data_IF_743047163076
#
_entry.id   IF_743047163076
#
_cell.length_a   1.000
_cell.length_b   1.000
_cell.length_c   1.000
_cell.angle_alpha   90.00
_cell.angle_beta   90.00
_cell.angle_gamma   90.00
#
_symmetry.space_group_name_H-M   'P 1'
#
loop_
_entity.id
_entity.type
_entity.pdbx_description
1 polymer ?
#
# COMPACT_ATOMS: atom_id res chain seq x y z
N UNK A 1 22.93 19.99 -15.78
CA UNK A 1 23.48 18.46 -16.36
C UNK A 1 22.87 17.40 -15.38
N UNK A 2 21.88 16.82 -15.96
CA UNK A 2 21.36 15.60 -14.96
C UNK A 2 22.28 14.37 -15.40
N UNK A 3 23.16 13.65 -14.49
CA UNK A 3 23.54 12.49 -14.27
C UNK A 3 22.29 11.97 -15.11
N UNK A 4 21.96 11.05 -16.06
CA UNK A 4 21.44 9.83 -16.25
C UNK A 4 21.83 8.90 -15.29
N UNK A 5 20.35 8.14 -14.28
CA UNK A 5 20.88 6.81 -13.31
C UNK A 5 21.18 5.93 -14.60
N UNK A 6 22.16 5.41 -14.71
CA UNK A 6 22.14 3.96 -15.11
C UNK A 6 21.17 3.06 -14.52
N UNK A 7 20.18 2.67 -15.21
CA UNK A 7 19.19 1.65 -15.20
C UNK A 7 19.81 0.53 -14.25
N UNK A 8 20.05 -0.15 -13.20
CA UNK A 8 20.75 -1.04 -12.89
C UNK A 8 19.84 -2.26 -12.92
N UNK A 9 19.89 -3.54 -13.74
CA UNK A 9 19.48 -4.48 -13.34
C UNK A 9 19.15 -4.98 -11.91
N UNK A 10 17.75 -5.53 -12.03
CA UNK A 10 16.89 -5.91 -10.37
C UNK A 10 17.54 -7.27 -10.54
N UNK A 11 17.55 -7.67 -9.34
CA UNK A 11 17.76 -9.34 -8.92
C UNK A 11 16.18 -9.94 -8.83
N UNK A 12 15.72 -10.76 -10.51
CA UNK A 12 15.06 -11.00 -10.49
C UNK A 12 14.19 -11.82 -9.20
N UNK A 13 15.32 -12.63 -8.44
CA UNK A 13 14.73 -13.59 -6.95
C UNK A 13 14.34 -12.68 -5.99
N UNK A 14 14.28 -11.72 -6.18
CA UNK A 14 13.76 -10.28 -4.94
C UNK A 14 12.91 -9.76 -5.43
N UNK A 15 12.47 -9.58 -6.53
CA UNK A 15 11.34 -9.54 -7.36
C UNK A 15 10.08 -10.30 -7.41
N UNK A 16 10.43 -11.20 -7.42
CA UNK A 16 9.30 -12.32 -7.79
C UNK A 16 9.03 -12.81 -5.97
N UNK A 17 10.06 -12.48 -5.10
CA UNK A 17 9.75 -12.89 -3.39
C UNK A 17 8.63 -11.33 -3.24
N UNK A 18 8.74 -10.41 -3.40
CA UNK A 18 8.08 -9.23 -3.24
C UNK A 18 6.99 -9.68 -3.64
N UNK A 19 6.81 -10.09 -5.38
CA UNK A 19 5.53 -10.10 -6.10
C UNK A 19 4.79 -10.94 -5.51
N UNK A 20 5.42 -12.14 -4.72
CA UNK A 20 4.54 -12.74 -3.62
C UNK A 20 3.71 -12.35 -2.39
N UNK A 21 4.55 -12.00 -2.06
CA UNK A 21 4.14 -11.01 -1.06
C UNK A 21 2.82 -10.27 -1.13
N UNK A 22 3.12 -9.51 -1.91
CA UNK A 22 2.23 -8.90 -2.37
C UNK A 22 0.75 -9.27 -2.89
N UNK A 23 0.97 -10.59 -3.60
CA UNK A 23 -0.34 -11.52 -4.26
C UNK A 23 -1.01 -11.77 -3.06
N UNK A 24 -0.17 -12.52 -1.80
CA UNK A 24 -0.75 -12.82 -1.01
C UNK A 24 -1.33 -11.88 -0.11
N UNK A 25 -1.10 -10.47 0.01
CA UNK A 25 -1.66 -9.47 1.21
C UNK A 25 -3.04 -8.82 0.09
N UNK A 26 -3.00 -8.94 -0.79
CA UNK A 26 -4.21 -8.43 -1.67
C UNK A 26 -5.45 -9.63 -2.13
N UNK A 27 -5.12 -11.21 -1.86
CA UNK A 27 -5.91 -12.13 -2.21
C UNK A 27 -6.38 -12.56 -1.07
N UNK A 28 -5.45 -12.31 0.35
CA UNK A 28 -6.18 -13.10 1.34
C UNK A 28 -4.54 -14.57 1.55
N UNK A 29 -5.07 -15.60 2.25
CA UNK A 29 -4.56 -17.17 2.13
C UNK A 29 -4.92 -17.84 1.09
N UNK A 30 -3.54 -18.27 0.54
CA UNK A 30 -3.70 -18.93 -0.77
C UNK A 30 -2.80 -20.50 -0.55
N UNK A 31 -2.91 -21.60 -1.55
CA UNK A 31 -2.55 -22.60 -1.46
C UNK A 31 -1.54 -22.36 -2.80
N UNK A 32 -0.36 -23.14 -2.94
CA UNK A 32 0.78 -22.93 -3.34
C UNK A 32 0.31 -23.24 -4.82
N UNK A 33 -0.81 -23.75 -5.61
CA UNK A 33 -1.55 -23.84 -6.51
C UNK A 33 -1.97 -22.33 -7.20
N UNK A 34 -2.68 -22.01 -5.92
CA UNK A 34 -3.81 -20.59 -6.36
C UNK A 34 -2.38 -19.53 -6.61
N UNK A 35 -1.66 -19.48 -5.73
CA UNK A 35 -0.48 -18.70 -5.96
C UNK A 35 0.03 -19.03 -6.84
N UNK A 36 0.61 -20.23 -7.71
CA UNK A 36 1.39 -20.26 -8.96
C UNK A 36 0.20 -19.57 -10.20
N UNK A 37 -0.85 -20.02 -10.25
CA UNK A 37 -1.93 -19.21 -11.39
C UNK A 37 -1.58 -17.92 -11.39
N UNK A 38 -1.63 -17.35 -9.74
CA UNK A 38 -1.27 -15.75 -9.82
C UNK A 38 -0.16 -14.55 -10.31
N UNK A 39 0.56 -15.63 -10.14
CA UNK A 39 2.30 -15.13 -10.47
C UNK A 39 3.01 -15.75 -11.83
N UNK A 40 3.56 -15.10 -12.63
CA UNK A 40 4.42 -15.82 -13.43
C UNK A 40 5.61 -16.46 -13.32
N UNK A 41 5.50 -17.59 -12.20
CA UNK A 41 6.98 -18.22 -11.61
C UNK A 41 6.84 -19.05 -12.10
N UNK A 42 7.70 -20.16 -12.08
CA UNK A 42 7.73 -21.65 -12.31
C UNK A 42 7.80 -22.46 -11.29
N UNK A 43 6.81 -23.13 -11.21
CA UNK A 43 6.20 -24.39 -9.94
C UNK A 43 7.77 -24.64 -9.25
N UNK A 44 8.69 -24.77 -9.56
CA UNK A 44 9.71 -25.26 -8.84
C UNK A 44 10.83 -23.92 -8.33
N UNK A 45 10.89 -22.98 -9.10
CA UNK A 45 11.00 -21.44 -8.53
C UNK A 45 9.97 -20.90 -7.08
N UNK A 46 9.04 -21.09 -7.70
CA UNK A 46 7.68 -20.51 -6.57
C UNK A 46 7.87 -21.17 -5.46
N UNK A 47 8.03 -22.67 -5.04
CA UNK A 47 8.33 -23.14 -4.33
C UNK A 47 9.50 -23.04 -3.02
N UNK A 48 10.65 -22.89 -3.78
CA UNK A 48 12.30 -22.35 -3.69
C UNK A 48 11.62 -20.87 -2.43
N UNK A 49 11.02 -19.96 -3.65
CA UNK A 49 10.98 -18.68 -3.18
C UNK A 49 9.74 -18.52 -1.89
N UNK A 50 8.90 -19.23 -1.66
CA UNK A 50 8.24 -19.23 -0.52
C UNK A 50 8.21 -20.70 0.16
N UNK A 51 9.58 -21.35 0.55
CA UNK A 51 10.17 -21.86 1.45
C UNK A 51 11.14 -21.26 1.95
N UNK A 52 11.90 -19.79 1.16
CA UNK A 52 12.52 -18.82 1.65
C UNK A 52 11.56 -18.10 2.67
N UNK A 53 10.70 -17.52 1.97
CA UNK A 53 9.74 -16.65 2.78
C UNK A 53 9.40 -17.10 4.22
N UNK A 54 8.93 -18.66 4.01
CA UNK A 54 8.59 -19.05 4.88
C UNK A 54 9.82 -19.31 6.45
N UNK A 55 11.29 -19.58 5.94
CA UNK A 55 12.67 -19.61 6.97
C UNK A 55 12.54 -17.87 6.97
N UNK A 56 12.35 -17.02 6.46
CA UNK A 56 12.81 -15.85 7.09
C UNK A 56 11.37 -14.94 7.88
N UNK A 57 10.43 -15.75 8.05
CA UNK A 57 9.39 -15.71 9.06
C UNK A 57 8.40 -14.94 7.85
N UNK A 58 7.92 -13.96 7.00
CA UNK A 58 7.47 -13.51 5.98
C UNK A 58 6.36 -14.06 6.18
N UNK A 59 6.14 -15.07 5.89
CA UNK A 59 4.80 -16.06 5.23
C UNK A 59 4.76 -17.63 6.52
N UNK A 60 3.91 -17.92 6.35
CA UNK A 60 3.50 -18.70 7.52
C UNK A 60 2.57 -20.23 6.28
N UNK A 61 2.95 -20.89 6.87
CA UNK A 61 2.34 -22.48 6.20
C UNK A 61 1.45 -22.53 6.97
N UNK A 62 -0.14 -22.90 7.23
CA UNK A 62 -1.04 -22.91 7.55
C UNK A 62 -1.58 -24.42 7.53
N UNK A 63 -2.20 -25.27 8.54
CA UNK A 63 -2.72 -26.54 8.28
C UNK A 63 -3.66 -26.96 7.02
N UNK A 64 -4.77 -26.44 6.31
CA UNK A 64 -5.00 -26.95 5.40
C UNK A 64 -3.56 -26.13 4.31
N UNK A 65 -2.84 -26.43 4.42
CA UNK A 65 -1.94 -25.86 3.44
C UNK A 65 -1.77 -24.90 2.80
N UNK A 66 -2.23 -23.85 3.05
CA UNK A 66 -2.45 -22.53 2.80
C UNK A 66 -1.44 -21.94 3.30
N UNK A 67 -1.25 -20.25 2.45
CA UNK A 67 0.11 -19.78 3.07
C UNK A 67 -0.31 -18.22 3.45
N UNK A 68 -0.24 -18.02 4.42
CA UNK A 68 -0.28 -16.56 4.98
C UNK A 68 0.59 -15.61 5.24
N UNK A 69 0.34 -14.23 5.14
CA UNK A 69 1.43 -13.13 5.31
C UNK A 69 1.66 -13.71 7.15
N UNK A 70 2.58 -13.47 8.11
CA UNK A 70 2.67 -12.80 9.43
C UNK A 70 2.43 -11.52 9.68
N UNK A 71 3.15 -11.32 11.00
CA UNK A 71 3.08 -10.07 11.70
C UNK A 71 4.20 -9.43 11.35
N UNK A 72 5.12 -10.23 10.59
CA UNK A 72 6.46 -9.79 10.18
C UNK A 72 6.32 -8.39 9.53
N UNK A 73 5.66 -8.92 8.40
CA UNK A 73 5.56 -7.78 7.48
C UNK A 73 4.77 -6.42 7.72
N UNK A 74 3.87 -6.69 8.55
CA UNK A 74 3.24 -5.17 9.65
C UNK A 74 4.29 -4.56 10.53
N UNK A 75 5.12 -5.38 11.45
CA UNK A 75 6.42 -4.78 11.87
C UNK A 75 7.16 -4.06 11.26
N UNK A 76 8.03 -4.72 9.92
CA UNK A 76 8.78 -3.87 9.07
C UNK A 76 7.47 -2.59 8.17
N UNK A 77 6.44 -2.64 8.21
CA UNK A 77 6.00 -1.62 7.76
C UNK A 77 5.54 -0.40 8.97
N UNK A 78 5.36 -1.19 10.14
CA UNK A 78 5.00 0.12 11.24
C UNK A 78 5.97 0.73 11.63
N UNK A 79 7.34 -0.11 11.59
CA UNK A 79 8.58 0.45 11.71
C UNK A 79 8.98 2.15 10.92
N UNK A 80 8.63 1.34 9.29
CA UNK A 80 8.32 2.71 8.51
C UNK A 80 7.69 4.15 9.13
N UNK A 81 6.61 3.56 9.40
CA UNK A 81 5.76 4.98 9.93
C UNK A 81 6.18 5.48 11.25
N UNK A 82 6.84 4.93 12.09
CA UNK A 82 6.84 5.33 13.30
C UNK A 82 8.36 6.88 13.71
N UNK A 83 9.25 5.71 12.39
CA UNK A 83 9.87 7.08 12.32
C UNK A 83 9.70 7.87 11.32
N UNK A 84 8.78 8.66 11.52
CA UNK A 84 7.95 9.97 10.54
C UNK A 84 8.95 11.09 11.98
N UNK A 85 9.12 11.47 11.56
CA UNK A 85 9.46 12.66 12.65
C UNK A 85 8.31 13.36 13.54
N UNK A 86 7.43 13.27 12.50
CA UNK A 86 6.23 14.07 13.44
C UNK A 86 4.82 13.00 13.50
N UNK A 87 4.73 11.93 13.73
CA UNK A 87 3.90 11.02 13.17
C UNK A 87 2.96 11.17 15.16
N UNK A 88 3.59 11.65 15.97
CA UNK A 88 2.87 11.97 17.25
C UNK A 88 2.13 13.30 17.12
N UNK A 89 2.34 14.00 16.02
CA UNK A 89 1.54 15.73 16.61
C UNK A 89 0.70 15.31 15.13
N UNK A 90 0.94 14.20 14.00
CA UNK A 90 -0.32 13.58 13.61
C UNK A 90 -1.56 13.12 13.84
N UNK A 91 -0.63 11.84 15.05
CA UNK A 91 -2.39 11.20 15.45
C UNK A 91 -2.99 12.47 16.40
N UNK A 92 -2.19 13.31 17.61
CA UNK A 92 -3.02 14.31 18.19
C UNK A 92 -3.36 14.85 17.50
N UNK A 93 -3.17 15.59 16.29
CA UNK A 93 -4.25 16.33 15.12
C UNK A 93 -5.33 15.69 14.87
N UNK A 94 -5.23 14.41 14.30
CA UNK A 94 -6.18 13.68 13.88
C UNK A 94 -7.39 13.05 15.00
N UNK A 95 -7.33 12.80 16.28
CA UNK A 95 -7.64 12.37 16.78
C UNK A 95 -8.48 14.03 17.56
N UNK A 96 -7.84 15.16 17.86
CA UNK A 96 -8.56 16.44 18.03
C UNK A 96 -10.07 16.48 16.82
N UNK A 97 -9.01 16.54 15.25
CA UNK A 97 -10.11 16.57 14.54
C UNK A 97 -11.18 15.67 14.10
N UNK A 98 -11.13 14.46 14.83
CA UNK A 98 -12.02 13.67 14.65
C UNK A 98 -13.18 14.02 15.84
N UNK A 99 -12.62 14.21 17.23
CA UNK A 99 -13.42 14.31 17.84
C UNK A 99 -14.22 15.57 17.82
N UNK A 100 -13.78 16.57 17.00
CA UNK A 100 -14.76 18.10 16.81
C UNK A 100 -15.25 17.65 15.79
N UNK A 101 -15.09 16.83 14.72
CA UNK A 101 -16.01 17.09 13.63
C UNK A 101 -17.09 15.63 13.61
N UNK A 102 -16.76 14.95 15.13
CA UNK A 102 -17.72 13.57 14.54
C UNK A 102 -17.48 12.70 13.47
N UNK A 103 -16.33 13.20 13.13
CA UNK A 103 -16.09 11.81 11.83
C UNK A 103 -14.59 11.14 11.63
N UNK A 104 -14.40 10.53 10.51
CA UNK A 104 -12.66 10.06 10.60
C UNK A 104 -12.21 10.95 10.13
N UNK A 105 -10.87 11.17 10.77
CA UNK A 105 -9.68 11.79 10.37
C UNK A 105 -8.87 11.09 9.70
N UNK A 106 -7.88 10.98 8.62
CA UNK A 106 -6.98 10.27 7.88
C UNK A 106 -5.52 11.60 7.69
N UNK A 107 -4.65 10.94 7.92
CA UNK A 107 -3.69 11.50 7.02
C UNK A 107 -3.20 10.59 5.93
N UNK A 108 -2.68 11.13 5.10
CA UNK A 108 -2.76 10.51 3.79
C UNK A 108 -1.16 10.91 2.92
N UNK A 109 -0.51 10.66 2.15
CA UNK A 109 0.98 10.97 1.39
C UNK A 109 0.72 10.95 0.36
N UNK A 110 1.44 11.52 -0.69
CA UNK A 110 1.73 11.31 -2.29
C UNK A 110 2.70 10.36 -1.93
N UNK A 111 2.54 8.78 -2.38
CA UNK A 111 3.60 8.12 -2.87
C UNK A 111 3.09 7.21 -4.48
N UNK A 112 4.15 7.27 -5.28
CA UNK A 112 4.17 6.93 -6.57
C UNK A 112 3.08 7.48 -7.41
N UNK A 113 2.71 8.93 -7.54
CA UNK A 113 1.30 9.66 -8.30
C UNK A 113 0.27 8.71 -7.44
N UNK A 114 -0.05 8.47 -6.06
CA UNK A 114 -0.98 7.68 -5.44
C UNK A 114 -1.18 8.76 -4.47
N UNK A 115 -2.18 8.56 -3.47
CA UNK A 115 -2.41 9.04 -2.80
C UNK A 115 -2.24 7.73 -1.37
N UNK A 116 -1.86 7.31 -0.50
CA UNK A 116 -1.33 6.48 0.11
C UNK A 116 -1.92 7.14 2.07
N UNK A 117 -2.97 6.27 2.24
CA UNK A 117 -3.53 6.54 3.42
C UNK A 117 -2.26 6.07 4.48
N UNK A 118 -1.70 6.86 5.48
CA UNK A 118 -0.22 6.64 6.34
C UNK A 118 -1.05 6.20 7.60
N UNK A 119 -2.44 7.28 8.60
CA UNK A 119 -3.06 7.30 9.40
C UNK A 119 -4.72 7.27 9.31
N UNK A 120 -5.35 6.65 9.87
CA UNK A 120 -6.47 7.12 10.59
C UNK A 120 -7.67 6.90 11.89
N UNK A 121 -7.85 8.23 12.37
CA UNK A 121 -8.68 7.65 13.44
C UNK A 121 -9.88 8.00 13.39
N UNK A 122 -11.04 7.81 14.08
CA UNK A 122 -12.23 8.33 14.57
C UNK A 122 -13.39 6.57 14.76
N UNK A 123 -14.31 6.87 14.89
CA UNK A 123 -15.65 6.29 15.54
C UNK A 123 -16.26 5.88 14.17
N UNK A 124 -16.20 4.45 13.73
CA UNK A 124 -17.19 4.25 12.45
C UNK A 124 -18.67 4.81 12.84
N UNK A 125 -19.53 5.02 11.72
CA UNK A 125 -20.71 5.34 11.75
C UNK A 125 -21.33 4.07 11.90
N UNK A 126 -22.29 3.44 12.06
CA UNK A 126 -22.74 2.19 12.41
C UNK A 126 -23.39 1.62 10.66
N UNK A 127 -23.84 2.97 9.38
CA UNK A 127 -24.38 2.99 8.38
C UNK A 127 -23.38 2.46 7.31
N UNK A 128 -21.56 3.05 7.54
CA UNK A 128 -20.83 3.00 6.64
C UNK A 128 -19.57 2.29 6.91
N UNK A 129 -19.22 1.09 6.60
CA UNK A 129 -18.26 0.16 6.65
C UNK A 129 -17.17 1.64 5.98
N UNK A 130 -16.76 1.99 6.68
CA UNK A 130 -15.65 2.80 6.56
C UNK A 130 -14.16 1.68 6.96
N UNK A 131 -13.43 0.97 6.43
CA UNK A 131 -12.65 0.33 6.47
C UNK A 131 -11.34 0.99 6.83
N UNK A 132 -10.79 0.79 7.62
CA UNK A 132 -9.45 1.63 7.90
C UNK A 132 -8.33 1.81 6.62
N UNK A 133 -8.53 2.70 6.38
CA UNK A 133 -7.81 2.81 4.48
C UNK A 133 -6.67 2.80 5.01
N UNK A 134 -5.97 2.71 5.97
CA UNK A 134 -4.95 2.24 6.04
C UNK A 134 -3.97 1.39 5.86
N UNK A 135 -2.37 1.77 4.84
CA UNK A 135 -2.07 1.00 3.44
C UNK A 135 -2.73 0.84 2.27
N UNK A 136 -4.08 1.51 2.14
CA UNK A 136 -4.47 1.99 0.96
C UNK A 136 -4.15 2.98 0.18
N UNK A 137 -3.96 2.71 -1.26
CA UNK A 137 -4.09 3.64 -2.54
C UNK A 137 -5.21 3.62 -2.96
N UNK A 138 -5.19 5.21 -3.25
CA UNK A 138 -6.17 5.61 -4.06
C UNK A 138 -5.68 6.77 -5.05
N UNK A 139 -6.43 7.33 -6.35
CA UNK A 139 -6.20 7.91 -7.31
C UNK A 139 -5.86 9.56 -6.83
N UNK A 140 -4.50 9.90 -7.52
CA UNK A 140 -4.78 11.59 -7.18
C UNK A 140 -5.98 12.44 -7.32
N UNK A 141 -6.22 12.66 -8.80
CA UNK A 141 -6.70 13.28 -9.80
C UNK A 141 -8.44 13.13 -9.28
N UNK A 142 -8.83 12.15 -8.12
CA UNK A 142 -10.34 12.37 -8.48
C UNK A 142 -10.90 12.00 -6.36
N UNK A 143 -9.86 11.81 -5.67
CA UNK A 143 -9.85 11.82 -4.14
C UNK A 143 -9.89 13.61 -3.68
N UNK A 144 -10.60 13.60 -2.58
CA UNK A 144 -9.96 14.81 -1.63
C UNK A 144 -9.28 14.66 -1.32
N UNK A 145 -8.32 14.10 -1.03
CA UNK A 145 -7.19 13.63 0.15
C UNK A 145 -6.06 13.83 -1.63
N UNK A 146 -6.71 13.30 -2.57
CA UNK A 146 -5.48 13.61 -3.72
C UNK A 146 -5.61 15.03 -4.29
N UNK A 147 -7.08 15.74 -4.31
CA UNK A 147 -6.87 17.05 -4.69
C UNK A 147 -6.63 17.88 -3.51
N UNK A 148 -6.35 17.78 -2.57
CA UNK A 148 -5.87 18.50 -1.40
C UNK A 148 -4.15 18.67 -1.57
N UNK A 149 -3.24 17.33 -1.63
CA UNK A 149 -2.02 17.09 -2.07
C UNK A 149 -2.22 17.90 -3.59
N UNK A 150 -2.61 17.73 -4.42
CA UNK A 150 -2.18 18.30 -5.90
C UNK A 150 -2.43 19.77 -5.55
N UNK A 151 -3.17 20.61 -5.03
CA UNK A 151 -3.28 21.67 -4.35
C UNK A 151 -2.02 22.94 -3.72
N UNK A 152 -1.24 21.65 -3.92
CA UNK A 152 0.07 22.17 -2.92
C UNK A 152 0.95 22.50 -4.32
N UNK A 153 0.89 21.96 -5.52
CA UNK A 153 1.87 22.02 -6.18
C UNK A 153 1.36 23.51 -7.25
N UNK A 154 2.46 23.78 -8.17
CA UNK A 154 1.97 24.55 -9.04
C UNK A 154 1.16 24.21 -10.23
N UNK A 155 0.75 24.91 -10.94
CA UNK A 155 -0.08 24.19 -12.34
C UNK A 155 0.89 23.79 -13.52
N UNK A 156 1.76 23.54 -13.64
CA UNK A 156 3.27 23.05 -14.56
C UNK A 156 3.05 21.35 -13.64
N UNK A 157 3.61 21.97 -12.19
CA UNK A 157 3.94 20.71 -12.05
C UNK A 157 2.47 19.22 -11.88
N UNK A 158 1.17 20.11 -12.30
CA UNK A 158 0.14 18.99 -11.49
C UNK A 158 -0.32 18.93 -13.40
N UNK A 159 0.06 19.88 -14.62
CA UNK A 159 0.05 19.27 -16.01
C UNK A 159 0.85 18.24 -16.22
N UNK A 160 2.51 18.20 -15.50
CA UNK A 160 3.22 17.24 -15.93
C UNK A 160 2.80 15.87 -14.74
N UNK A 161 2.17 15.65 -14.22
CA UNK A 161 1.59 14.97 -13.28
C UNK A 161 0.51 14.16 -13.91
N UNK A 162 -0.56 15.01 -14.43
CA UNK A 162 -1.70 14.57 -15.07
C UNK A 162 -1.88 13.76 -16.74
N UNK A 163 -0.25 13.59 -17.38
CA UNK A 163 -0.17 13.45 -18.33
C UNK A 163 0.18 11.51 -18.16
N UNK A 164 0.43 11.98 -16.49
CA UNK A 164 0.89 10.15 -16.12
C UNK A 164 -0.36 9.48 -15.57
N UNK A 165 -1.26 10.06 -15.44
CA UNK A 165 -2.15 9.64 -14.57
C UNK A 165 -2.86 8.38 -15.40
N UNK A 166 -3.54 7.29 -15.36
CA UNK A 166 -3.90 6.64 -16.08
C UNK A 166 -5.61 6.55 -15.74
N UNK A 167 -6.20 8.29 -15.95
CA UNK A 167 -7.48 8.35 -15.82
C UNK A 167 -8.68 7.65 -15.99
N UNK A 168 -9.20 7.07 -15.46
CA UNK A 168 -10.56 6.41 -16.26
C UNK A 168 -11.92 6.91 -14.98
N UNK A 169 -13.10 6.44 -15.77
CA UNK A 169 -13.80 7.03 -14.95
C UNK A 169 -14.59 6.28 -14.22
N UNK A 170 -14.69 6.67 -12.86
CA UNK A 170 -15.14 5.82 -11.41
C UNK A 170 -16.75 6.11 -11.54
N UNK A 171 -17.21 6.77 -12.38
CA UNK A 171 -18.32 6.66 -11.95
C UNK A 171 -19.45 6.81 -13.61
N UNK A 172 -20.46 5.98 -13.70
CA UNK A 172 -21.32 6.06 -15.24
C UNK A 172 -21.51 7.53 -15.53
N UNK A 173 -21.45 8.60 -15.09
CA UNK A 173 -21.62 10.10 -15.08
C UNK A 173 -20.28 11.11 -14.24
#
# INVERSE_FOLDING_TARGET
MSKAIQKMETIQAIDRAFQILETISRSGNMTLAELHEKVNISKASLSRLVYTLVENGYIEKRPNNEYSLTLKTYEVGINAVQNLDQISLINSTLADLSRETGRVAQFSVEDNNQVLCVQSIGQKAPSFSVYTNVGRRSPLYCTSAGKAILSTYSNNEIIDKWEKFDVKPLTEH
#
